data_IF_748335413938
#
_entry.id   IF_748335413938
#
_cell.length_a   1.000
_cell.length_b   1.000
_cell.length_c   1.000
_cell.angle_alpha   90.00
_cell.angle_beta   90.00
_cell.angle_gamma   90.00
#
_symmetry.space_group_name_H-M   'P 1'
#
loop_
_entity.id
_entity.type
_entity.pdbx_description
1 polymer ?
#
# COMPACT_ATOMS: atom_id res chain seq x y z
N UNK A 1 0.26 -33.26 -4.17
CA UNK A 1 0.53 -31.96 -3.52
C UNK A 1 0.11 -32.05 -2.05
N UNK A 2 1.14 -31.49 -1.29
CA UNK A 2 0.37 -31.89 0.31
C UNK A 2 -0.31 -30.48 0.86
N UNK A 3 -1.77 -31.00 0.91
CA UNK A 3 -2.72 -30.29 1.68
C UNK A 3 -1.60 -29.53 2.94
N UNK A 4 -2.14 -27.76 3.13
CA UNK A 4 -1.55 -27.56 4.33
C UNK A 4 -2.97 -27.84 5.31
N UNK A 5 -2.52 -27.83 7.21
CA UNK A 5 -3.01 -28.44 7.87
C UNK A 5 -2.75 -27.13 8.92
N UNK A 6 -3.85 -26.84 9.80
CA UNK A 6 -3.71 -26.06 10.49
C UNK A 6 -3.19 -26.11 11.71
N UNK A 7 -2.11 -25.35 11.79
CA UNK A 7 -1.29 -25.14 12.85
C UNK A 7 -0.14 -26.16 12.77
N UNK A 8 -0.31 -26.86 11.44
CA UNK A 8 0.43 -28.14 10.92
C UNK A 8 2.11 -27.26 10.46
N UNK A 9 2.35 -26.64 10.44
CA UNK A 9 3.42 -25.56 9.59
C UNK A 9 3.27 -25.48 8.43
N UNK A 10 4.08 -24.39 7.58
CA UNK A 10 4.36 -24.40 6.50
C UNK A 10 5.76 -24.57 5.91
N UNK A 11 5.74 -25.37 4.92
CA UNK A 11 7.58 -25.71 4.30
C UNK A 11 8.20 -24.58 4.02
N UNK A 12 9.64 -23.74 4.44
CA UNK A 12 9.89 -22.97 3.75
C UNK A 12 10.12 -22.49 2.23
N UNK A 13 10.28 -23.74 1.81
CA UNK A 13 9.81 -22.99 0.12
C UNK A 13 8.75 -22.37 -0.34
N UNK A 14 7.35 -22.60 0.32
CA UNK A 14 6.10 -22.04 0.30
C UNK A 14 6.23 -20.86 0.94
N UNK A 15 6.67 -20.65 1.96
CA UNK A 15 6.93 -19.52 2.55
C UNK A 15 7.52 -18.48 1.91
N UNK A 16 8.97 -18.75 1.47
CA UNK A 16 9.47 -17.97 0.60
C UNK A 16 8.50 -17.72 -0.52
N UNK A 17 8.73 -18.40 -1.18
CA UNK A 17 7.63 -17.97 -2.95
C UNK A 17 6.59 -17.20 -2.30
N UNK A 18 5.62 -17.50 -1.07
CA UNK A 18 4.67 -15.99 -0.76
C UNK A 18 5.01 -15.07 -0.31
N UNK A 19 6.48 -15.12 0.15
CA UNK A 19 7.35 -13.72 0.68
C UNK A 19 7.27 -13.04 -0.68
N UNK A 20 7.57 -13.86 -1.57
CA UNK A 20 8.20 -13.52 -2.51
C UNK A 20 7.22 -12.90 -3.69
N UNK A 21 6.33 -13.83 -3.78
CA UNK A 21 5.04 -13.16 -4.79
C UNK A 21 4.03 -12.34 -3.65
N UNK A 22 4.08 -11.62 -2.86
CA UNK A 22 3.84 -10.42 -1.83
C UNK A 22 4.12 -9.44 -2.44
N UNK A 23 5.58 -9.52 -2.58
CA UNK A 23 6.35 -8.15 -2.83
C UNK A 23 5.99 -8.02 -4.37
N UNK A 24 6.48 -9.16 -5.26
CA UNK A 24 6.19 -8.74 -6.65
C UNK A 24 4.65 -8.13 -7.24
N UNK A 25 3.71 -8.77 -6.27
CA UNK A 25 2.08 -8.22 -6.52
C UNK A 25 1.74 -7.43 -5.83
N UNK A 26 2.39 -6.68 -4.77
CA UNK A 26 2.03 -5.58 -4.39
C UNK A 26 2.91 -4.02 -4.77
N UNK A 27 3.74 -4.73 -5.49
CA UNK A 27 5.15 -3.80 -6.53
C UNK A 27 4.08 -3.11 -7.70
N UNK A 28 3.07 -3.36 -7.97
CA UNK A 28 2.00 -2.69 -9.15
C UNK A 28 1.05 -1.80 -8.44
N UNK A 29 1.03 -1.81 -7.41
CA UNK A 29 0.95 -0.17 -6.80
C UNK A 29 1.33 0.84 -6.79
N UNK A 30 2.67 0.56 -6.98
CA UNK A 30 3.53 1.58 -6.70
C UNK A 30 4.91 1.92 -7.85
N UNK A 31 4.76 1.20 -8.98
CA UNK A 31 5.02 1.65 -10.53
C UNK A 31 5.19 2.62 -11.26
N UNK A 32 3.81 2.96 -10.91
CA UNK A 32 3.28 4.39 -11.79
C UNK A 32 3.84 5.63 -11.14
N UNK A 33 4.30 5.15 -9.99
CA UNK A 33 4.62 6.69 -8.99
C UNK A 33 5.59 7.51 -9.70
N UNK A 34 6.89 7.27 -9.61
CA UNK A 34 8.09 7.52 -10.44
C UNK A 34 8.02 7.97 -12.00
N UNK A 35 6.74 7.28 -12.53
CA UNK A 35 6.38 7.26 -14.02
C UNK A 35 5.34 8.51 -14.74
N UNK A 36 5.14 8.93 -13.79
CA UNK A 36 3.77 9.86 -13.60
C UNK A 36 3.91 11.06 -14.51
N UNK A 37 5.28 11.72 -14.53
CA UNK A 37 5.64 12.97 -15.29
C UNK A 37 6.40 12.67 -16.85
N UNK A 38 6.56 11.16 -16.96
CA UNK A 38 6.56 10.82 -18.08
C UNK A 38 5.55 10.39 -18.85
N UNK A 39 4.38 9.80 -18.26
CA UNK A 39 3.51 9.52 -19.15
C UNK A 39 2.69 10.85 -19.13
N UNK A 40 2.38 12.16 -18.04
CA UNK A 40 1.95 13.45 -18.21
C UNK A 40 2.58 14.00 -19.65
N UNK A 41 3.75 13.72 -20.33
CA UNK A 41 4.36 14.17 -21.18
C UNK A 41 4.25 13.11 -22.58
N UNK A 42 4.02 11.98 -22.65
CA UNK A 42 4.01 11.28 -23.81
C UNK A 42 2.53 10.83 -23.64
N UNK A 43 1.68 11.13 -23.08
CA UNK A 43 -0.15 11.06 -22.96
C UNK A 43 -0.32 12.62 -23.77
N UNK A 44 0.30 13.36 -23.45
CA UNK A 44 -0.11 14.83 -23.34
C UNK A 44 -1.30 15.09 -22.66
N UNK A 45 -1.24 14.72 -21.72
CA UNK A 45 -2.65 14.68 -20.85
C UNK A 45 -1.83 16.11 -19.23
N UNK A 46 -2.98 16.10 -18.82
CA UNK A 46 -2.47 17.12 -17.84
C UNK A 46 -1.95 16.08 -16.39
N UNK A 47 -1.01 17.05 -15.45
CA UNK A 47 -0.66 16.76 -13.85
C UNK A 47 -1.90 16.46 -13.27
N UNK A 48 -2.91 16.39 -13.18
CA UNK A 48 -3.89 16.26 -12.56
C UNK A 48 -4.32 14.70 -13.16
N UNK A 49 -4.79 14.21 -14.77
CA UNK A 49 -4.99 13.57 -14.97
C UNK A 49 -4.20 12.26 -14.45
N UNK A 50 -2.85 12.26 -15.20
CA UNK A 50 -1.81 11.44 -14.74
C UNK A 50 -1.78 11.31 -13.43
N UNK A 51 -2.11 11.82 -12.54
CA UNK A 51 -2.01 11.49 -10.89
C UNK A 51 -3.83 10.68 -10.72
N UNK A 52 -4.56 10.73 -11.09
CA UNK A 52 -5.41 10.06 -11.10
C UNK A 52 -5.31 8.40 -11.20
N UNK A 53 -3.97 8.19 -12.06
CA UNK A 53 -3.83 7.03 -12.36
C UNK A 53 -3.17 6.37 -10.83
N UNK A 54 -2.47 7.03 -10.36
CA UNK A 54 -2.26 6.77 -8.38
C UNK A 54 -3.83 5.94 -8.41
N UNK A 55 -4.31 7.56 -7.63
CA UNK A 55 -5.98 7.45 -7.38
C UNK A 55 -6.29 6.26 -7.45
N UNK A 56 -6.88 6.08 -8.41
CA UNK A 56 -7.90 5.37 -8.83
C UNK A 56 -7.00 3.85 -8.68
N UNK A 57 -5.85 3.42 -9.24
CA UNK A 57 -5.11 2.28 -8.54
C UNK A 57 -5.50 1.92 -7.12
N UNK A 58 -5.65 3.44 -6.35
CA UNK A 58 -5.76 2.81 -4.75
C UNK A 58 -6.73 2.78 -4.41
N UNK A 59 -7.86 3.31 -5.15
CA UNK A 59 -9.22 3.05 -5.00
C UNK A 59 -9.47 2.01 -5.65
N UNK A 60 -8.86 1.18 -6.49
CA UNK A 60 -9.40 0.04 -6.80
C UNK A 60 -8.59 -0.82 -5.63
N UNK A 61 -7.74 -1.41 -5.34
CA UNK A 61 -6.78 -1.72 -4.01
C UNK A 61 -7.91 -2.32 -2.80
N UNK A 62 -8.62 -0.53 -2.47
CA UNK A 62 -8.96 -0.76 -1.30
C UNK A 62 -10.54 -1.64 -1.94
N UNK A 63 -11.17 -1.75 -2.90
CA UNK A 63 -12.14 -2.25 -3.35
C UNK A 63 -11.69 -3.83 -3.07
N UNK A 64 -10.62 -4.06 -3.47
CA UNK A 64 -10.01 -5.31 -3.91
C UNK A 64 -9.58 -6.11 -1.92
N UNK A 65 -9.61 -5.19 -0.94
CA UNK A 65 -9.04 -5.03 0.07
C UNK A 65 -10.59 -5.95 1.01
N UNK A 66 -11.91 -5.06 0.60
CA UNK A 66 -13.26 -5.07 1.00
C UNK A 66 -13.83 -5.92 0.50
N UNK A 67 -13.57 -6.49 -1.10
CA UNK A 67 -14.54 -6.99 -1.73
C UNK A 67 -13.84 -8.94 -1.83
N UNK A 68 -12.40 -8.53 -2.10
CA UNK A 68 -11.47 -9.99 -2.57
C UNK A 68 -11.48 -10.69 -1.65
N UNK A 69 -10.72 -9.90 -0.37
CA UNK A 69 -10.24 -10.55 1.04
C UNK A 69 -10.96 -11.30 1.62
N UNK A 70 -12.83 -11.10 2.14
CA UNK A 70 -13.36 -12.22 2.32
C UNK A 70 -13.68 -13.31 1.64
N UNK A 71 -13.81 -12.92 0.31
CA UNK A 71 -14.21 -13.82 -0.17
C UNK A 71 -13.17 -15.33 -0.47
N UNK A 72 -12.14 -15.06 0.33
CA UNK A 72 -10.75 -15.43 1.01
C UNK A 72 -11.40 -16.58 1.54
N UNK A 73 -12.27 -16.72 2.76
CA UNK A 73 -12.55 -17.38 3.58
C UNK A 73 -13.32 -18.12 3.20
N UNK A 74 -14.24 -17.91 2.03
CA UNK A 74 -15.56 -18.92 1.07
C UNK A 74 -14.57 -19.80 -0.27
N UNK A 75 -13.78 -19.26 -1.01
CA UNK A 75 -13.27 -19.60 -1.51
C UNK A 75 -11.95 -20.49 -1.77
N UNK A 76 -11.43 -20.93 -2.61
CA UNK A 76 -10.28 -21.46 -2.95
C UNK A 76 -8.60 -20.64 -2.46
N UNK A 77 -7.93 -19.94 -1.65
CA UNK A 77 -7.31 -19.14 -1.81
C UNK A 77 -6.45 -18.93 -3.19
N UNK A 78 -5.92 -20.07 -3.57
CA UNK A 78 -5.43 -20.21 -4.31
C UNK A 78 -6.06 -19.75 -6.12
N UNK A 79 -6.80 -20.42 -6.18
CA UNK A 79 -7.74 -20.29 -7.22
C UNK A 79 -8.10 -18.47 -7.57
N UNK A 80 -8.22 -17.20 -6.27
CA UNK A 80 -8.63 -16.45 -6.09
C UNK A 80 -6.61 -15.23 -6.38
N UNK A 81 -6.08 -15.87 -6.06
CA UNK A 81 -4.62 -16.18 -6.40
C UNK A 81 -4.23 -15.85 -7.54
N UNK A 82 -4.60 -16.77 -8.47
CA UNK A 82 -4.61 -17.11 -9.99
C UNK A 82 -5.14 -16.16 -10.27
N UNK A 83 -6.67 -16.37 -10.11
CA UNK A 83 -7.42 -14.91 -10.85
C UNK A 83 -6.46 -13.75 -11.02
N UNK A 84 -6.60 -13.09 -9.68
CA UNK A 84 -6.34 -12.09 -9.50
C UNK A 84 -4.77 -11.83 -10.52
N UNK A 85 -3.91 -12.32 -10.32
CA UNK A 85 -2.61 -12.45 -11.34
C UNK A 85 -2.68 -12.25 -12.82
N UNK A 86 -3.97 -13.49 -13.08
CA UNK A 86 -3.95 -13.27 -14.75
C UNK A 86 -4.69 -11.81 -15.21
N UNK A 87 -6.03 -11.36 -14.12
CA UNK A 87 -6.67 -9.90 -14.18
C UNK A 87 -5.57 -8.91 -14.48
N UNK A 88 -4.37 -8.73 -13.39
CA UNK A 88 -3.22 -8.20 -13.55
C UNK A 88 -2.22 -8.22 -14.42
N UNK A 89 -1.93 -9.19 -15.02
CA UNK A 89 -1.30 -9.23 -16.24
C UNK A 89 -1.99 -8.98 -17.73
N UNK A 90 -3.34 -8.74 -18.00
CA UNK A 90 -4.22 -8.40 -18.73
C UNK A 90 -3.97 -6.79 -18.68
N UNK A 91 -4.14 -6.27 -17.33
CA UNK A 91 -4.16 -5.08 -17.23
C UNK A 91 -3.07 -4.27 -17.29
N UNK A 92 -2.03 -5.34 -16.98
CA UNK A 92 -0.57 -3.93 -17.54
C UNK A 92 -0.36 -4.13 -18.70
N UNK A 93 -0.79 -5.22 -19.75
CA UNK A 93 -0.69 -5.39 -20.82
C UNK A 93 -1.15 -3.99 -21.62
N UNK A 94 -3.11 -4.12 -21.22
CA UNK A 94 -3.69 -3.08 -21.67
C UNK A 94 -3.08 -1.60 -21.65
N UNK A 95 -2.25 -1.33 -20.01
CA UNK A 95 -1.76 -0.25 -19.87
C UNK A 95 -0.46 -0.41 -21.06
N UNK A 96 0.15 -1.11 -20.96
CA UNK A 96 1.64 -0.79 -22.02
C UNK A 96 0.90 -0.52 -23.52
N UNK A 97 -0.21 -1.04 -23.86
CA UNK A 97 -0.72 -0.26 -25.51
C UNK A 97 -1.39 0.02 -25.96
N UNK A 98 -1.72 0.52 -25.10
CA UNK A 98 -2.85 1.79 -25.36
C UNK A 98 -2.73 3.23 -24.56
N UNK A 99 -2.56 3.93 -25.92
CA UNK A 99 -2.75 5.54 -25.74
C UNK A 99 -3.38 6.38 -24.99
N UNK A 100 -4.67 5.70 -24.48
CA UNK A 100 -5.78 6.21 -24.52
C UNK A 100 -6.04 6.73 -22.76
N UNK A 101 -5.96 7.59 -21.61
CA UNK A 101 -6.02 7.71 -20.32
C UNK A 101 -7.35 7.48 -19.93
N UNK A 102 -8.60 6.99 -20.52
CA UNK A 102 -9.59 6.80 -20.06
C UNK A 102 -9.03 5.05 -19.72
N UNK A 103 -9.17 4.64 -20.64
CA UNK A 103 -8.41 3.10 -20.84
C UNK A 103 -7.23 2.63 -19.72
N UNK A 104 -6.20 3.51 -19.36
CA UNK A 104 -5.36 3.23 -18.63
C UNK A 104 -5.78 3.60 -17.42
N UNK A 105 -7.00 4.57 -16.74
CA UNK A 105 -7.78 4.33 -15.54
C UNK A 105 -8.91 3.06 -15.38
N UNK A 106 -8.84 2.91 -16.58
CA UNK A 106 -10.13 1.72 -16.14
C UNK A 106 -9.13 0.36 -15.69
N UNK A 107 -8.24 0.26 -16.55
CA UNK A 107 -6.74 -0.85 -16.26
C UNK A 107 -6.49 -0.74 -15.21
N UNK A 108 -6.38 0.18 -14.75
CA UNK A 108 -5.50 0.74 -13.30
C UNK A 108 -6.33 0.26 -11.99
N UNK A 109 -8.17 1.11 -12.06
CA UNK A 109 -8.38 0.25 -11.14
C UNK A 109 -9.03 -1.05 -11.10
N UNK A 110 -9.38 -2.03 -12.09
CA UNK A 110 -8.67 -3.49 -11.86
C UNK A 110 -7.78 -3.97 -11.78
N UNK A 111 -6.46 -3.51 -11.73
CA UNK A 111 -5.42 -3.80 -11.30
C UNK A 111 -4.85 -3.51 -9.96
N UNK A 112 -5.49 -2.48 -9.46
CA UNK A 112 -5.70 -2.57 -8.31
C UNK A 112 -6.26 -3.10 -7.49
N UNK A 113 -7.35 -3.84 -8.01
CA UNK A 113 -8.62 -4.20 -7.28
C UNK A 113 -8.10 -5.94 -7.07
N UNK A 114 -6.66 -6.45 -8.03
CA UNK A 114 -6.07 -7.78 -7.99
C UNK A 114 -4.96 -7.73 -7.34
N UNK A 115 -4.48 -6.41 -6.92
CA UNK A 115 -3.10 -6.37 -6.53
C UNK A 115 -3.34 -6.34 -5.03
N UNK A 116 -4.43 -6.96 -4.51
CA UNK A 116 -4.59 -7.57 -3.02
C UNK A 116 -4.15 -8.76 -2.77
N UNK A 117 -3.02 -9.74 -3.21
CA UNK A 117 -2.35 -10.84 -2.92
C UNK A 117 -1.88 -11.18 -1.78
N UNK A 118 -1.37 -10.11 -1.41
CA UNK A 118 -0.34 -9.95 -0.13
C UNK A 118 -1.04 -10.41 0.99
N UNK A 119 -2.55 -9.64 0.96
CA UNK A 119 -2.92 -9.77 2.14
C UNK A 119 -4.03 -10.49 2.13
N UNK A 120 -4.66 -11.93 0.96
CA UNK A 120 -4.57 -13.47 1.37
C UNK A 120 -3.21 -14.14 1.95
N UNK A 121 -2.13 -13.52 1.74
CA UNK A 121 -0.79 -14.53 2.26
C UNK A 121 -1.01 -14.76 3.73
N UNK A 122 -1.26 -13.29 4.88
CA UNK A 122 -1.01 -12.95 5.67
C UNK A 122 -1.87 -13.99 6.39
N UNK A 123 -3.45 -14.14 6.38
CA UNK A 123 -3.82 -15.02 6.96
C UNK A 123 -3.69 -16.52 6.62
N UNK A 124 -3.22 -16.91 5.55
CA UNK A 124 -2.59 -18.02 5.25
C UNK A 124 -1.27 -18.45 6.56
N UNK A 125 -0.35 -17.20 6.13
CA UNK A 125 0.61 -17.61 7.31
C UNK A 125 0.01 -17.58 9.07
N UNK A 126 -0.95 -16.90 9.61
CA UNK A 126 -1.25 -16.71 10.52
C UNK A 126 -2.22 -18.03 10.53
N UNK A 127 -2.78 -18.92 10.09
CA UNK A 127 -3.49 -19.99 10.45
C UNK A 127 -2.80 -21.15 10.06
N UNK A 128 -1.51 -21.27 9.30
CA UNK A 128 -1.58 -22.62 8.73
C UNK A 128 0.19 -23.07 9.19
N UNK A 129 0.87 -21.63 10.10
CA UNK A 129 2.20 -21.54 11.11
C UNK A 129 2.30 -22.63 12.10
N UNK A 130 2.80 -23.26 12.14
CA UNK A 130 3.01 -23.87 14.30
C UNK A 130 3.49 -22.23 15.19
N UNK A 131 2.27 -22.72 16.09
CA UNK A 131 2.05 -22.07 16.82
C UNK A 131 3.86 -20.58 17.46
N UNK A 132 4.60 -21.51 17.26
CA UNK A 132 6.47 -21.31 17.65
C UNK A 132 6.62 -20.40 16.72
N UNK A 133 6.31 -20.35 15.50
CA UNK A 133 6.69 -19.93 14.36
C UNK A 133 6.33 -19.00 13.77
N UNK A 134 4.43 -18.63 14.20
CA UNK A 134 3.65 -17.80 13.49
C UNK A 134 4.24 -16.43 13.25
N UNK A 135 4.74 -15.90 14.50
CA UNK A 135 5.44 -14.26 13.99
C UNK A 135 6.65 -14.16 12.97
N UNK A 136 7.53 -15.35 13.44
CA UNK A 136 8.47 -15.47 12.35
C UNK A 136 8.24 -15.62 11.24
N UNK A 137 6.82 -16.31 10.94
CA UNK A 137 6.63 -16.47 9.26
C UNK A 137 5.77 -15.44 8.69
N UNK A 138 5.39 -14.68 9.72
CA UNK A 138 4.56 -13.40 9.35
C UNK A 138 5.44 -12.42 8.94
N UNK A 139 6.26 -12.28 9.86
CA UNK A 139 7.74 -11.12 9.20
C UNK A 139 8.40 -11.55 8.46
N UNK A 140 8.56 -12.77 7.54
CA UNK A 140 9.49 -13.28 6.56
C UNK A 140 8.55 -12.61 5.40
N UNK A 141 7.06 -13.14 5.50
CA UNK A 141 5.93 -12.45 4.46
C UNK A 141 5.75 -10.94 4.38
N UNK A 142 5.58 -9.86 5.75
CA UNK A 142 5.89 -9.08 5.66
C UNK A 142 7.24 -7.86 5.08
N UNK A 143 8.42 -8.83 5.34
CA UNK A 143 9.61 -8.71 4.92
C UNK A 143 9.24 -8.04 3.34
N UNK A 144 8.68 -9.69 2.90
CA UNK A 144 9.09 -9.55 1.17
C UNK A 144 7.95 -8.90 0.97
N UNK A 145 7.09 -8.15 1.33
CA UNK A 145 5.76 -6.79 1.05
C UNK A 145 6.39 -5.80 0.71
N UNK A 146 7.56 -5.12 1.87
CA UNK A 146 8.61 -4.48 1.96
C UNK A 146 9.16 -4.05 1.20
N UNK A 147 10.30 -5.00 0.93
CA UNK A 147 11.18 -5.03 -0.48
C UNK A 147 10.19 -4.94 -1.47
N UNK A 148 9.32 -5.41 -1.68
CA UNK A 148 8.44 -5.33 -3.19
C UNK A 148 8.06 -3.87 -3.11
N UNK A 149 7.64 -3.20 -2.28
CA UNK A 149 7.30 -1.83 -2.31
C UNK A 149 8.70 -0.50 -2.39
N UNK A 150 9.38 -1.07 -2.05
CA UNK A 150 10.47 -0.25 -2.26
C UNK A 150 11.42 -0.26 -3.44
N UNK A 151 11.37 -2.07 -3.67
CA UNK A 151 11.98 -2.67 -5.13
C UNK A 151 11.50 -1.48 -6.11
N UNK A 152 10.11 -1.81 -6.15
CA UNK A 152 9.36 -1.11 -7.13
C UNK A 152 9.28 0.04 -7.49
N UNK A 153 9.64 0.82 -6.95
CA UNK A 153 9.69 2.44 -7.19
C UNK A 153 11.16 2.50 -7.87
N UNK A 154 12.58 1.70 -7.32
CA UNK A 154 13.68 1.97 -7.96
C UNK A 154 13.59 1.24 -9.23
N UNK A 155 12.88 0.25 -9.17
CA UNK A 155 13.28 -0.62 -10.94
C UNK A 155 11.95 0.06 -11.39
N UNK A 156 11.46 0.85 -11.45
CA UNK A 156 10.41 1.70 -11.70
C UNK A 156 10.90 2.48 -12.68
N UNK A 157 11.82 3.31 -11.78
CA UNK A 157 12.41 4.60 -11.98
C UNK A 157 13.68 4.40 -12.78
N UNK A 158 14.09 3.34 -12.77
CA UNK A 158 15.05 3.37 -13.64
C UNK A 158 14.92 2.27 -15.30
N UNK A 159 13.86 1.05 -15.31
CA UNK A 159 12.56 0.65 -16.52
C UNK A 159 12.79 1.76 -17.24
N UNK A 160 11.86 2.94 -16.59
CA UNK A 160 11.06 4.10 -17.18
C UNK A 160 11.87 5.09 -17.71
N UNK A 161 13.04 5.21 -17.52
CA UNK A 161 14.34 6.08 -17.31
C UNK A 161 14.92 5.85 -19.19
N UNK A 162 15.26 4.25 -18.97
CA UNK A 162 15.46 3.99 -19.94
C UNK A 162 14.84 3.41 -21.29
N UNK A 163 13.46 2.66 -21.01
CA UNK A 163 13.52 2.15 -22.07
C UNK A 163 11.82 2.38 -21.81
N UNK A 164 11.23 3.82 -21.19
CA UNK A 164 9.55 4.41 -20.93
C UNK A 164 9.03 3.61 -20.47
N UNK A 165 7.94 4.10 -20.06
CA UNK A 165 7.06 3.83 -19.02
C UNK A 165 6.41 2.32 -19.56
N UNK A 166 6.03 2.52 -20.41
CA UNK A 166 5.31 1.41 -21.16
C UNK A 166 5.95 -0.04 -21.40
N UNK A 167 7.77 0.08 -21.14
CA UNK A 167 8.30 -1.31 -20.80
C UNK A 167 8.05 -1.77 -19.78
N UNK A 168 7.87 -0.53 -18.57
CA UNK A 168 8.09 -1.02 -17.04
C UNK A 168 6.58 -1.54 -16.64
N UNK A 169 5.38 -1.36 -17.94
CA UNK A 169 4.16 -2.21 -17.75
C UNK A 169 4.42 -3.64 -18.27
N UNK A 170 4.77 -3.66 -19.27
CA UNK A 170 5.10 -4.74 -20.29
C UNK A 170 5.90 -5.63 -19.03
N UNK A 171 6.99 -5.35 -18.59
CA UNK A 171 7.95 -5.90 -17.32
C UNK A 171 6.93 -6.29 -16.50
N UNK A 172 6.33 -5.69 -15.95
CA UNK A 172 5.39 -5.85 -14.90
C UNK A 172 4.37 -7.08 -15.28
N UNK A 173 3.79 -6.91 -16.14
CA UNK A 173 2.72 -8.24 -17.25
C UNK A 173 3.52 -9.41 -17.41
N UNK A 174 4.96 -9.53 -17.70
CA UNK A 174 5.58 -10.89 -17.78
C UNK A 174 5.57 -11.08 -16.49
N UNK A 175 6.12 -10.05 -15.58
CA UNK A 175 6.44 -11.00 -13.88
C UNK A 175 5.06 -11.39 -13.48
N UNK A 176 4.12 -11.07 -13.74
CA UNK A 176 2.82 -11.71 -12.98
C UNK A 176 2.41 -12.57 -13.61
N UNK A 177 2.71 -12.97 -15.07
CA UNK A 177 2.43 -14.25 -15.58
C UNK A 177 3.55 -15.14 -15.05
N UNK A 178 4.50 -15.07 -14.86
CA UNK A 178 5.72 -15.86 -13.99
C UNK A 178 4.59 -16.28 -12.61
N UNK A 179 4.67 -15.40 -11.58
CA UNK A 179 3.58 -15.40 -10.65
C UNK A 179 2.50 -16.47 -10.21
N UNK A 180 2.22 -16.14 -11.74
CA UNK A 180 0.73 -16.93 -11.65
C UNK A 180 1.07 -18.59 -12.14
N UNK A 181 2.19 -18.64 -12.78
CA UNK A 181 2.91 -19.94 -13.07
C UNK A 181 3.36 -20.81 -11.82
N UNK A 182 4.17 -19.78 -11.11
CA UNK A 182 4.59 -20.50 -9.49
C UNK A 182 3.56 -20.39 -8.66
N UNK A 183 2.52 -19.68 -8.30
CA UNK A 183 1.69 -19.89 -7.88
C UNK A 183 1.19 -21.30 -8.12
N UNK A 184 0.96 -21.53 -9.40
CA UNK A 184 -0.01 -22.85 -9.76
C UNK A 184 1.05 -24.63 -9.69
N UNK A 185 2.09 -24.00 -9.13
CA UNK A 185 3.05 -25.06 -9.15
C UNK A 185 3.58 -25.82 -7.69
N UNK A 186 3.60 -24.13 -6.70
CA UNK A 186 4.36 -24.08 -5.71
C UNK A 186 3.25 -24.47 -4.29
N UNK A 187 1.97 -23.44 -4.58
CA UNK A 187 1.28 -22.99 -3.65
C UNK A 187 0.13 -24.18 -3.31
N UNK A 188 0.19 -24.43 -2.16
CA UNK A 188 -0.59 -25.83 -1.82
C UNK A 188 -2.03 -25.77 -1.87
N UNK A 189 -3.27 -26.34 -2.20
CA UNK A 189 -4.30 -26.78 -1.96
C UNK A 189 -4.32 -26.45 -0.44
N UNK A 190 -5.37 -25.07 0.08
CA UNK A 190 -5.93 -25.12 1.46
C UNK A 190 -7.58 -25.11 1.06
N UNK A 191 -7.80 -25.81 2.91
CA UNK A 191 -9.45 -25.72 3.10
C UNK A 191 -9.80 -24.51 3.35
N UNK A 192 -10.88 -24.15 2.94
CA UNK A 192 -11.90 -22.91 3.46
C UNK A 192 -12.49 -23.90 4.88
N UNK A 193 -12.55 -22.13 5.40
CA UNK A 193 -13.01 -22.80 6.71
C UNK A 193 -14.60 -22.16 7.53
N UNK A 194 -14.98 -21.13 6.25
CA UNK A 194 -16.33 -20.81 6.53
C UNK A 194 -17.52 -21.12 5.58
N UNK A 195 -18.72 -21.84 6.74
CA UNK A 195 -19.60 -22.11 5.90
C UNK A 195 -20.83 -21.45 5.76
N UNK A 196 -20.93 -20.32 5.56
CA UNK A 196 -21.96 -18.92 5.24
C UNK A 196 -21.70 -18.65 3.95
N UNK A 197 -22.62 -17.82 3.57
CA UNK A 197 -22.88 -17.05 1.95
C UNK A 197 -22.15 -15.90 1.75
N UNK A 198 -21.59 -15.49 0.82
CA UNK A 198 -20.90 -14.45 0.68
C UNK A 198 -21.91 -12.95 1.28
N UNK A 199 -23.04 -12.81 1.46
CA UNK A 199 -23.50 -11.56 1.63
C UNK A 199 -23.51 -11.83 2.75
N UNK A 200 -23.92 -12.90 3.91
CA UNK A 200 -23.48 -12.81 5.59
C UNK A 200 -22.16 -12.76 5.77
N UNK A 201 -21.54 -12.94 4.84
CA UNK A 201 -20.09 -12.24 5.71
C UNK A 201 -20.02 -11.18 5.03
N UNK A 202 -20.29 -10.45 4.08
CA UNK A 202 -20.32 -8.97 3.40
C UNK A 202 -20.85 -8.33 4.56
N UNK A 203 -21.92 -8.70 5.39
CA UNK A 203 -22.90 -7.40 6.41
C UNK A 203 -22.43 -7.95 7.46
N UNK A 204 -21.60 -8.93 7.94
CA UNK A 204 -21.18 -9.09 9.36
C UNK A 204 -19.27 -7.91 9.18
N UNK A 205 -19.13 -7.74 8.23
CA UNK A 205 -18.50 -6.40 8.00
C UNK A 205 -18.66 -5.20 8.25
N UNK A 206 -19.96 -4.61 7.35
CA UNK A 206 -20.99 -3.78 7.31
C UNK A 206 -21.30 -3.57 8.74
N UNK A 207 -21.64 -4.82 9.29
CA UNK A 207 -21.99 -4.81 10.61
C UNK A 207 -20.58 -3.81 12.02
N UNK A 208 -19.79 -4.76 11.34
CA UNK A 208 -18.37 -4.00 12.40
C UNK A 208 -18.62 -2.81 12.21
N UNK A 209 -18.22 -1.96 10.79
CA UNK A 209 -17.65 -0.82 10.78
C UNK A 209 -18.67 -0.20 11.25
N UNK A 210 -20.29 -0.20 10.90
CA UNK A 210 -21.14 0.64 11.40
C UNK A 210 -21.37 0.47 13.20
N UNK A 211 -21.25 -0.76 13.83
CA UNK A 211 -21.42 -0.72 15.50
C UNK A 211 -20.21 0.07 16.34
N UNK A 212 -19.05 -0.74 15.68
CA UNK A 212 -17.66 -0.25 16.53
C UNK A 212 -16.75 1.37 16.40
N UNK A 213 -17.31 2.16 16.89
CA UNK A 213 -16.63 3.76 16.51
C UNK A 213 -14.98 3.04 16.70
N UNK A 214 -14.81 3.17 17.96
CA UNK A 214 -12.74 2.73 17.80
C UNK A 214 -12.33 2.51 16.49
N UNK A 215 -12.86 1.62 16.35
CA UNK A 215 -12.38 0.65 15.12
C UNK A 215 -12.28 1.61 13.83
N UNK A 216 -13.31 2.40 13.84
CA UNK A 216 -13.63 3.69 13.17
C UNK A 216 -12.49 5.06 13.12
N UNK A 217 -12.78 4.95 14.32
CA UNK A 217 -11.30 6.24 15.19
C UNK A 217 -9.97 5.69 14.54
N UNK A 218 -9.90 4.52 14.74
CA UNK A 218 -8.20 4.01 13.92
C UNK A 218 -7.79 3.78 12.73
N UNK A 219 -8.96 3.76 12.00
CA UNK A 219 -9.03 3.49 10.53
C UNK A 219 -8.75 5.19 10.37
N UNK A 220 -10.11 5.99 10.67
CA UNK A 220 -9.40 7.08 10.08
C UNK A 220 -8.39 7.92 10.41
N UNK A 221 -8.00 7.74 11.76
CA UNK A 221 -6.52 8.71 11.56
C UNK A 221 -5.67 7.93 11.65
N UNK A 222 -5.35 6.72 11.15
CA UNK A 222 -4.23 6.19 9.90
C UNK A 222 -4.67 6.52 8.68
N UNK A 223 -5.63 6.66 8.09
CA UNK A 223 -6.16 7.08 6.64
C UNK A 223 -5.74 7.93 6.36
N UNK A 224 -5.49 9.41 7.12
CA UNK A 224 -5.64 10.52 6.88
C UNK A 224 -3.61 10.82 7.65
N UNK A 225 -2.92 9.69 8.09
CA UNK A 225 -1.55 9.94 7.88
C UNK A 225 -0.95 9.40 7.00
N UNK A 226 -2.05 8.50 6.50
CA UNK A 226 -1.28 7.56 4.93
C UNK A 226 -1.53 8.41 3.74
N UNK A 227 -2.77 9.21 4.15
CA UNK A 227 -2.92 10.04 2.69
C UNK A 227 -2.07 11.60 2.65
N UNK A 228 -1.51 11.48 3.81
CA UNK A 228 -0.07 12.56 3.94
C UNK A 228 0.80 12.11 3.41
N UNK A 229 1.34 11.03 3.65
CA UNK A 229 2.36 10.42 3.03
C UNK A 229 2.33 9.91 1.46
N UNK A 230 1.45 9.46 1.01
CA UNK A 230 0.74 9.46 -0.47
C UNK A 230 0.79 10.38 -1.19
N UNK A 231 -0.04 11.85 -0.36
CA UNK A 231 0.90 13.11 -1.14
C UNK A 231 1.61 14.10 -1.64
N UNK A 232 2.98 13.18 -0.83
CA UNK A 232 4.36 13.18 -1.14
C UNK A 232 4.37 12.37 -2.10
N UNK A 233 4.04 10.91 -2.27
CA UNK A 233 4.79 10.53 -3.08
C UNK A 233 4.41 10.68 -4.80
N UNK A 234 3.05 11.29 -4.76
CA UNK A 234 1.92 11.10 -6.12
C UNK A 234 2.75 12.47 -6.68
N UNK A 235 3.12 13.26 -5.88
CA UNK A 235 3.67 14.98 -6.79
C UNK A 235 5.08 14.72 -6.90
N UNK A 236 6.00 13.59 -6.18
CA UNK A 236 7.76 13.82 -6.40
C UNK A 236 7.70 13.99 -7.41
N UNK A 237 8.04 12.95 -8.22
CA UNK A 237 7.96 13.17 -9.82
C UNK A 237 7.88 14.48 -10.46
N UNK A 238 6.68 14.81 -10.53
CA UNK A 238 6.49 16.56 -11.06
C UNK A 238 7.37 17.39 -10.05
N UNK A 239 8.01 16.98 -9.25
CA UNK A 239 8.69 18.02 -8.24
C UNK A 239 10.25 17.96 -9.03
N UNK A 240 10.33 16.60 -8.94
CA UNK A 240 12.02 16.62 -9.03
C UNK A 240 12.52 16.62 -10.62
N UNK A 241 11.35 16.58 -11.33
CA UNK A 241 11.17 17.01 -13.09
C UNK A 241 11.38 18.63 -13.15
N UNK A 242 10.95 19.13 -12.16
CA UNK A 242 11.10 20.79 -12.62
C UNK A 242 12.30 20.97 -11.57
N UNK A 243 12.23 22.73 -12.10
CA UNK A 243 13.42 23.10 -11.29
C UNK A 243 13.85 23.20 -9.81
N UNK A 244 14.25 23.15 -9.40
CA UNK A 244 16.15 22.86 -9.59
C UNK A 244 16.59 22.09 -10.18
N UNK A 245 15.73 20.42 -9.79
CA UNK A 245 16.80 19.60 -10.15
C UNK A 245 16.98 19.15 -11.39
N UNK A 246 15.91 19.30 -12.26
CA UNK A 246 15.53 18.52 -14.02
C UNK A 246 15.90 17.06 -13.64
N UNK A 247 15.48 16.14 -12.44
CA UNK A 247 15.81 14.90 -12.50
C UNK A 247 15.04 13.90 -13.21
N UNK A 248 15.24 12.75 -13.75
CA UNK A 248 14.69 12.06 -14.24
C UNK A 248 13.74 10.83 -13.32
N UNK A 249 12.87 9.63 -14.24
CA UNK A 249 12.51 8.79 -12.92
C UNK A 249 12.99 7.90 -12.27
N UNK A 250 14.57 8.05 -12.77
CA UNK A 250 15.34 7.03 -12.25
C UNK A 250 16.07 7.63 -10.58
N UNK A 251 16.25 9.03 -10.42
CA UNK A 251 16.07 9.77 -9.18
C UNK A 251 14.88 9.50 -8.17
N UNK A 252 13.92 9.33 -8.59
CA UNK A 252 12.57 8.95 -7.68
C UNK A 252 12.30 8.26 -7.58
N UNK A 253 12.97 7.10 -7.98
CA UNK A 253 13.23 5.81 -7.60
C UNK A 253 13.82 5.48 -7.00
N UNK A 254 15.26 6.13 -7.01
CA UNK A 254 16.34 6.21 -6.15
C UNK A 254 15.90 6.60 -4.55
N UNK A 255 15.43 7.33 -4.24
CA UNK A 255 14.45 8.28 -3.11
C UNK A 255 13.17 7.30 -2.30
N UNK A 256 12.64 5.86 -2.83
CA UNK A 256 11.96 4.55 -2.63
C UNK A 256 13.17 4.39 -1.78
N UNK A 257 14.14 4.28 -1.79
CA UNK A 257 15.09 3.57 -0.85
C UNK A 257 14.91 4.32 0.62
N UNK A 258 14.61 5.11 0.55
CA UNK A 258 14.46 6.01 2.14
C UNK A 258 13.37 4.91 2.82
N UNK A 259 12.28 4.73 2.64
CA UNK A 259 11.31 3.43 3.25
C UNK A 259 12.55 2.08 3.50
N UNK A 260 13.32 1.92 3.52
CA UNK A 260 14.08 1.63 4.55
C UNK A 260 14.23 1.86 5.73
N UNK A 261 14.33 3.17 6.18
CA UNK A 261 14.08 3.69 6.91
C UNK A 261 12.93 3.21 7.97
N UNK A 262 11.78 3.89 7.46
CA UNK A 262 10.54 3.25 7.99
C UNK A 262 10.45 1.71 7.78
N UNK A 263 10.78 0.67 7.52
CA UNK A 263 11.14 -0.82 7.49
C UNK A 263 11.48 -0.85 9.04
N UNK A 264 12.71 -0.24 9.66
CA UNK A 264 13.68 -0.27 10.54
C UNK A 264 12.79 0.19 11.90
N UNK A 265 12.21 1.57 11.63
CA UNK A 265 11.25 1.60 12.89
C UNK A 265 10.33 0.70 12.91
N UNK A 266 9.82 0.31 12.41
CA UNK A 266 8.91 -0.79 12.29
C UNK A 266 9.03 -1.72 13.22
N UNK A 267 9.98 -2.59 13.35
CA UNK A 267 10.49 -3.20 14.71
C UNK A 267 10.89 -2.58 15.68
N UNK A 268 10.79 -1.33 16.13
CA UNK A 268 11.67 -0.44 17.26
C UNK A 268 9.88 -0.23 17.68
N UNK A 269 9.31 0.29 16.78
CA UNK A 269 7.24 0.64 17.43
C UNK A 269 6.96 -0.64 17.78
N UNK A 270 7.26 -1.79 17.01
CA UNK A 270 6.51 -3.23 17.51
C UNK A 270 7.08 -3.52 19.25
N UNK A 271 7.80 -3.47 18.85
CA UNK A 271 8.82 -3.37 20.30
C UNK A 271 8.02 -3.16 21.79
N UNK A 272 8.32 -1.57 21.55
CA UNK A 272 8.22 -0.54 22.74
C UNK A 272 6.18 -0.01 22.70
N UNK A 273 5.74 -0.70 21.36
CA UNK A 273 3.91 -0.21 21.52
C UNK A 273 3.40 -0.62 22.96
N UNK A 274 3.73 -1.99 23.46
CA UNK A 274 2.78 -2.27 24.50
C UNK A 274 3.08 -1.59 25.94
N UNK A 275 4.44 -1.00 25.62
CA UNK A 275 4.35 -0.86 27.22
C UNK A 275 4.27 1.17 26.78
N UNK A 276 4.11 1.57 25.87
CA UNK A 276 4.13 2.79 26.05
C UNK A 276 2.01 3.49 25.43
N UNK A 277 1.62 2.70 24.76
CA UNK A 277 0.54 2.60 24.41
C UNK A 277 0.14 3.15 23.37
N UNK A 278 -1.10 2.98 22.41
CA UNK A 278 -1.26 3.58 21.10
C UNK A 278 -1.21 5.12 21.01
N UNK A 279 -2.00 5.61 22.04
CA UNK A 279 -2.24 7.08 22.21
C UNK A 279 -0.80 7.86 22.06
N UNK A 280 0.58 7.45 22.78
CA UNK A 280 1.31 8.23 22.76
C UNK A 280 2.07 7.80 21.30
N UNK A 281 2.36 6.80 20.68
CA UNK A 281 2.82 6.43 20.09
C UNK A 281 2.41 7.16 18.61
N UNK A 282 0.84 7.34 18.42
CA UNK A 282 0.31 8.05 17.34
C UNK A 282 0.45 9.21 17.58
N UNK A 283 0.33 9.97 18.57
CA UNK A 283 1.04 11.64 18.96
C UNK A 283 2.79 11.53 18.33
N UNK A 284 3.77 10.36 18.06
CA UNK A 284 4.95 10.84 17.75
C UNK A 284 4.72 10.61 16.24
N UNK A 285 3.58 9.74 15.86
CA UNK A 285 3.77 9.25 14.53
C UNK A 285 3.29 10.83 13.32
N UNK A 286 2.33 11.48 14.22
CA UNK A 286 1.72 12.53 14.15
C UNK A 286 2.61 13.81 13.91
N UNK A 287 3.80 14.52 14.91
CA UNK A 287 4.68 15.23 15.03
C UNK A 287 5.76 14.81 14.18
N UNK A 288 5.96 13.41 13.37
CA UNK A 288 6.86 13.27 13.29
C UNK A 288 6.84 13.80 11.46
N UNK A 289 5.34 13.43 11.10
CA UNK A 289 4.69 13.58 9.66
C UNK A 289 4.79 15.30 9.87
N UNK A 290 4.29 16.05 10.88
CA UNK A 290 4.10 17.27 10.65
C UNK A 290 6.00 18.29 10.63
N UNK A 291 6.83 17.62 11.21
CA UNK A 291 7.88 18.02 11.09
C UNK A 291 8.79 18.01 9.59
N UNK A 292 8.01 16.33 9.19
CA UNK A 292 8.58 16.09 7.77
C UNK A 292 7.85 17.08 6.92
N UNK A 293 6.83 17.32 6.69
CA UNK A 293 6.08 18.45 5.95
C UNK A 293 6.70 20.04 6.35
N UNK A 294 6.94 20.35 7.62
CA UNK A 294 7.66 21.49 7.39
C UNK A 294 9.30 21.22 6.87
N UNK A 295 10.04 20.56 6.74
CA UNK A 295 11.43 20.32 6.27
C UNK A 295 10.93 20.25 4.48
N UNK A 296 9.83 19.78 3.96
CA UNK A 296 9.26 19.42 2.87
C UNK A 296 9.30 20.89 2.32
N UNK A 297 8.25 21.86 2.80
CA UNK A 297 7.89 22.78 2.74
C UNK A 297 9.38 24.18 2.82
N UNK A 298 9.97 24.02 3.97
CA UNK A 298 11.33 25.17 4.06
C UNK A 298 12.42 24.58 2.87
N UNK A 299 12.61 23.28 2.58
CA UNK A 299 13.49 22.85 1.84
C UNK A 299 13.65 22.01 0.86
N UNK A 300 12.37 21.60 0.68
CA UNK A 300 12.05 20.94 -0.31
C UNK A 300 12.74 21.69 -1.73
N UNK A 301 13.45 22.32 -2.25
CA UNK A 301 14.40 22.78 -3.34
C UNK A 301 15.52 22.13 -2.74
N UNK A 302 16.44 21.33 -1.84
CA UNK A 302 17.84 20.49 -1.48
C UNK A 302 16.92 18.90 -1.42
N UNK A 303 18.04 17.91 -2.13
CA UNK A 303 17.56 16.76 -2.06
C UNK A 303 18.37 16.32 -0.52
N UNK A 304 19.00 17.08 0.09
CA UNK A 304 19.02 16.50 1.26
C UNK A 304 17.70 16.60 2.10
N UNK A 305 16.92 18.03 2.13
CA UNK A 305 16.02 18.39 2.77
C UNK A 305 14.18 17.26 2.21
N UNK A 306 14.64 16.88 0.82
CA UNK A 306 13.40 15.81 0.58
C UNK A 306 14.02 14.13 0.96
N UNK A 307 15.16 13.68 1.38
CA UNK A 307 15.57 12.95 1.85
C UNK A 307 15.36 12.78 2.91
N UNK A 308 15.55 14.13 4.07
CA UNK A 308 14.75 14.05 5.56
C UNK A 308 13.16 14.17 5.88
N UNK A 309 12.72 14.77 4.44
CA UNK A 309 11.22 15.06 4.42
C UNK A 309 10.54 13.75 4.61
N UNK A 310 10.53 12.67 3.15
CA UNK A 310 10.58 11.30 3.40
C UNK A 310 10.64 10.65 4.29
N UNK A 311 12.15 10.73 4.76
CA UNK A 311 12.23 9.35 6.14
C UNK A 311 11.49 10.02 7.26
N UNK A 312 10.86 11.37 7.60
CA UNK A 312 10.00 11.57 8.82
C UNK A 312 8.32 11.03 8.47
N UNK A 313 8.23 11.49 7.15
CA UNK A 313 6.61 11.09 6.77
C UNK A 313 6.60 9.94 6.39
N UNK A 314 7.69 8.99 6.07
CA UNK A 314 7.63 7.41 5.86
C UNK A 314 7.40 6.72 7.29
N UNK A 315 8.42 7.47 8.27
CA UNK A 315 8.89 6.55 9.76
C UNK A 315 7.50 7.14 10.61
N UNK A 316 6.80 8.53 10.21
CA UNK A 316 5.51 9.01 10.66
C UNK A 316 4.22 7.87 10.52
N UNK A 317 4.35 7.49 9.51
CA UNK A 317 3.03 6.65 8.64
C UNK A 317 2.90 5.24 9.57
N UNK A 318 4.25 5.04 9.92
CA UNK A 318 4.24 3.18 10.45
C UNK A 318 3.84 3.51 12.27
N UNK A 319 3.97 4.36 12.43
CA UNK A 319 3.54 4.46 14.11
C UNK A 319 1.95 4.50 13.78
N UNK A 320 1.39 5.28 13.20
CA UNK A 320 -0.18 5.05 12.27
C UNK A 320 -0.87 3.97 12.14
N UNK A 321 -0.32 3.30 11.26
CA UNK A 321 -0.51 1.98 10.60
C UNK A 321 -0.40 1.00 11.83
N UNK A 322 0.51 0.89 12.81
CA UNK A 322 1.09 -0.40 13.30
C UNK A 322 0.05 0.19 14.50
N UNK A 323 -0.15 1.21 14.93
CA UNK A 323 -1.09 1.50 16.18
C UNK A 323 -2.19 1.58 15.91
N UNK A 324 -2.97 1.93 14.74
CA UNK A 324 -3.98 1.93 13.94
C UNK A 324 -4.63 0.26 14.05
N UNK A 325 -3.96 -0.55 13.37
CA UNK A 325 -3.69 -1.77 13.27
C UNK A 325 -4.12 -2.96 14.12
N UNK A 326 -2.94 -2.84 15.15
CA UNK A 326 -3.40 -3.37 16.56
C UNK A 326 -4.26 -2.78 17.04
N UNK A 327 -4.27 -1.81 17.41
CA UNK A 327 -5.60 -1.17 17.65
C UNK A 327 -7.31 -1.78 17.84
N UNK A 328 -7.02 -1.44 16.44
CA UNK A 328 -8.34 -2.05 15.71
C UNK A 328 -8.68 -3.51 16.39
N UNK A 329 -7.72 -4.29 15.80
CA UNK A 329 -7.80 -5.63 16.07
C UNK A 329 -7.63 -6.07 17.54
N UNK A 330 -7.36 -5.68 18.30
CA UNK A 330 -7.36 -5.67 19.91
C UNK A 330 -8.86 -5.58 20.36
N UNK A 331 -9.62 -4.62 19.03
CA UNK A 331 -10.82 -4.24 20.09
C UNK A 331 -11.48 -5.60 19.83
N UNK A 332 -11.76 -6.65 18.76
CA UNK A 332 -12.27 -7.86 18.21
C UNK A 332 -11.26 -8.94 17.59
N UNK A 333 -10.59 -9.61 18.46
CA UNK A 333 -9.76 -10.46 18.22
C UNK A 333 -10.20 -11.46 17.61
N UNK A 334 -10.92 -12.24 18.19
CA UNK A 334 -11.95 -12.95 17.36
C UNK A 334 -12.20 -12.78 15.82
N UNK A 335 -12.42 -11.76 15.54
CA UNK A 335 -12.68 -11.27 14.15
C UNK A 335 -11.71 -10.09 13.50
N UNK A 336 -10.32 -10.53 13.72
CA UNK A 336 -9.24 -9.80 13.53
C UNK A 336 -9.51 -10.08 11.91
N UNK A 337 -9.28 -10.92 10.94
CA UNK A 337 -8.88 -10.92 9.90
C UNK A 337 -10.06 -9.25 8.71
N UNK A 338 -11.36 -9.60 9.29
CA UNK A 338 -12.35 -8.52 8.87
C UNK A 338 -12.02 -7.29 9.58
N UNK A 339 -11.72 -6.94 10.54
CA UNK A 339 -11.22 -5.76 10.92
C UNK A 339 -10.05 -5.25 10.15
N UNK A 340 -9.31 -6.20 10.61
CA UNK A 340 -7.64 -5.24 9.67
C UNK A 340 -8.24 -4.98 7.98
N UNK A 341 -9.25 -6.40 7.40
CA UNK A 341 -9.75 -5.54 5.80
C UNK A 341 -10.25 -4.60 6.01
N UNK A 342 -11.20 -3.93 7.29
CA UNK A 342 -11.71 -3.10 7.58
C UNK A 342 -10.85 -1.65 7.85
N UNK A 343 -9.83 -2.00 8.25
CA UNK A 343 -9.14 -1.34 8.35
C UNK A 343 -8.02 -0.39 7.69
N UNK A 344 -7.67 -1.79 6.59
CA UNK A 344 -6.48 -1.30 5.17
C UNK A 344 -7.82 -0.79 4.12
N UNK A 345 -9.05 -1.29 4.31
CA UNK A 345 -9.51 -0.51 3.61
C UNK A 345 -9.55 1.30 3.85
N UNK A 346 -10.44 1.48 4.51
CA UNK A 346 -10.14 2.80 5.11
C UNK A 346 -8.63 3.51 4.86
N UNK A 347 -7.94 3.17 5.42
CA UNK A 347 -6.44 3.52 5.07
C UNK A 347 -6.05 3.66 3.60
N UNK A 348 -6.74 2.82 2.53
CA UNK A 348 -5.95 3.21 1.51
C UNK A 348 -7.05 4.51 1.07
N UNK A 349 -8.55 4.25 1.02
CA UNK A 349 -9.41 5.70 1.05
C UNK A 349 -9.05 6.77 0.97
N UNK A 350 -8.10 6.71 2.40
CA UNK A 350 -7.05 8.32 3.05
C UNK A 350 -6.38 8.26 2.08
N UNK A 351 -5.49 7.17 1.68
CA UNK A 351 -4.22 7.19 0.42
C UNK A 351 -4.73 8.17 -0.72
N UNK A 352 -5.52 7.32 -1.24
CA UNK A 352 -6.30 7.76 -2.55
C UNK A 352 -6.95 9.44 -2.55
N UNK A 353 -7.29 9.78 -1.34
CA UNK A 353 -8.33 10.83 -0.76
C UNK A 353 -6.51 12.22 -0.45
N UNK A 354 -5.03 11.64 -0.18
CA UNK A 354 -4.21 12.10 -0.10
C UNK A 354 -3.78 12.79 -1.42
N UNK A 355 -3.64 11.66 -2.25
CA UNK A 355 -2.88 11.58 -3.84
C UNK A 355 -4.08 12.45 -4.49
N UNK A 356 -5.43 12.59 -4.36
CA UNK A 356 -6.24 13.58 -5.39
C UNK A 356 -6.19 14.89 -4.82
N UNK A 357 -6.21 15.12 -3.62
CA UNK A 357 -5.96 16.73 -2.86
C UNK A 357 -4.21 16.96 -3.79
N UNK A 358 -3.08 16.16 -3.44
CA UNK A 358 -2.05 16.25 -3.36
C UNK A 358 -1.79 17.05 -5.18
N UNK A 359 -2.81 16.22 -6.25
CA UNK A 359 -2.62 16.62 -7.63
C UNK A 359 -2.89 17.93 -7.41
N UNK A 360 -4.87 18.49 -6.97
CA UNK A 360 -4.99 19.75 -6.83
C UNK A 360 -4.33 20.51 -6.31
N UNK A 361 -4.01 20.49 -5.45
CA UNK A 361 -2.38 21.49 -4.21
C UNK A 361 -1.23 22.00 -5.84
N UNK A 362 -0.87 20.64 -5.94
CA UNK A 362 -0.09 20.80 -7.37
C UNK A 362 -0.29 22.06 -8.54
N UNK A 363 -1.60 21.52 -8.71
CA UNK A 363 -2.30 22.74 -9.92
C UNK A 363 -2.18 23.58 -9.88
N UNK A 364 -2.72 23.74 -8.27
CA UNK A 364 -2.38 25.53 -7.96
C UNK A 364 -1.55 26.17 -7.29
N UNK A 365 -0.28 25.91 -6.93
CA UNK A 365 0.57 26.26 -6.15
C UNK A 365 1.88 25.59 -6.37
N UNK A 366 2.04 24.33 -7.24
CA UNK A 366 3.31 23.49 -7.19
C UNK A 366 3.49 22.60 -5.76
N UNK A 367 4.84 22.72 -5.48
CA UNK A 367 5.65 21.31 -4.34
C UNK A 367 4.62 22.54 -3.23
N UNK A 368 4.53 23.55 -3.19
CA UNK A 368 3.92 24.36 -1.58
C UNK A 368 2.27 23.66 -1.65
N UNK A 369 1.87 24.08 -2.97
CA UNK A 369 0.35 23.67 -2.31
C UNK A 369 0.41 21.51 -2.05
N UNK A 370 0.99 20.97 -2.25
CA UNK A 370 1.47 19.41 -1.99
C UNK A 370 1.66 19.56 -0.54
N UNK A 371 2.48 20.22 0.22
CA UNK A 371 3.11 20.59 1.54
C UNK A 371 1.94 21.05 2.31
N UNK A 372 1.25 21.67 1.54
CA UNK A 372 0.47 21.80 2.59
C UNK A 372 -1.21 21.30 2.78
N UNK A 373 -1.14 20.57 1.54
CA UNK A 373 -2.30 19.23 1.79
C UNK A 373 -1.54 18.19 2.80
N UNK A 374 -0.41 18.28 2.53
CA UNK A 374 0.47 16.53 3.12
C UNK A 374 0.39 17.25 4.77
N UNK A 375 0.41 18.37 5.51
CA UNK A 375 0.79 18.65 6.31
C UNK A 375 -1.08 19.20 6.86
N UNK A 376 -2.05 19.70 6.56
CA UNK A 376 -3.51 19.56 7.11
C UNK A 376 -3.73 18.01 7.34
N UNK A 377 -3.67 17.03 6.16
CA UNK A 377 -4.20 15.65 6.50
C UNK A 377 -3.06 15.52 7.98
N UNK A 378 -1.86 15.24 8.06
CA UNK A 378 -0.96 14.88 9.30
C UNK A 378 -1.90 15.92 10.06
N UNK A 379 -2.16 16.94 10.34
CA UNK A 379 -2.61 17.98 11.34
C UNK A 379 -3.95 17.81 11.78
N UNK A 380 -5.04 16.80 10.63
CA UNK A 380 -6.17 16.31 11.02
C UNK A 380 -5.74 14.38 11.51
N UNK A 381 -5.01 13.88 11.53
CA UNK A 381 -4.39 12.75 12.37
C UNK A 381 -4.13 12.93 13.88
N UNK A 382 -3.44 13.97 14.04
CA UNK A 382 -2.79 14.46 14.87
C UNK A 382 -4.34 14.81 15.99
N UNK A 383 -5.14 16.13 15.10
CA UNK A 383 -6.37 16.77 15.93
C UNK A 383 -7.35 15.35 16.63
N UNK A 384 -7.39 14.22 15.75
CA UNK A 384 -7.90 13.05 15.87
C UNK A 384 -7.43 12.63 17.27
N UNK A 385 -6.11 12.48 17.25
CA UNK A 385 -5.10 11.90 18.15
C UNK A 385 -5.82 12.28 19.22
N UNK A 386 -5.64 13.69 19.68
CA UNK A 386 -6.11 14.38 20.58
C UNK A 386 -7.02 14.75 21.08
N UNK A 387 -8.15 14.62 20.61
CA UNK A 387 -9.86 14.37 20.94
C UNK A 387 -10.01 12.89 21.25
N UNK A 388 -9.23 12.25 20.70
CA UNK A 388 -9.64 10.35 20.95
C UNK A 388 -8.86 10.14 22.28
N UNK A 389 -8.41 11.34 23.21
CA UNK A 389 -7.62 10.87 24.40
C UNK A 389 -8.40 10.29 25.41
N UNK A 390 -10.11 10.05 25.25
CA UNK A 390 -11.19 9.61 26.26
C UNK A 390 -11.09 8.03 26.56
#
# INVERSE_FOLDING_TARGET
MKILVENGGIPRSVLFTMATLAGLTVANMYYNQPLLEMMHNDLRITMVQANMITVITQVGYACGLFFVIPAGDLYNRRRITVFCMSVAAVMLLCITFTGSIHLIWAASFLLGVCSVVPQIFMPIAAQFSKPENKSRNMGILLSGLLCGILGSRVVSGFIGEWLGWQAMFGFAALVMLVCMAVTLLILPQMKHNFTGSYPKLMFSVVKILTTHATIRLFAVRSAFGFGSLLALWSCLAFHLAAAPFHAGSDKVGLLGLCGLASALACTGIGKYLPRYGYHRFSLIGSALQLSGWAVAFLFGESYIGLVAAIVLVDVGVQYHQLTGQSGSIAQMPEAASRVSAIFMTIFFIGGSLGTFLAGLGWNHAGWNGVSVVGFVMAAVALLITVVSRK
#
